data_IF_350796766511
#
_entry.id   IF_350796766511
#
_cell.length_a   1.000
_cell.length_b   1.000
_cell.length_c   1.000
_cell.angle_alpha   90.00
_cell.angle_beta   90.00
_cell.angle_gamma   90.00
#
_symmetry.space_group_name_H-M   'P 1'
#
loop_
_entity.id
_entity.type
_entity.pdbx_description
1 polymer ?
#
# COMPACT_ATOMS: atom_id res chain seq x y z
N UNK A 1 1.26 64.86 1.28
CA UNK A 1 0.90 65.09 2.72
C UNK A 1 -0.26 64.51 3.17
N UNK A 2 -0.60 64.51 4.25
CA UNK A 2 -1.43 63.30 4.80
C UNK A 2 -1.44 61.93 4.92
N UNK A 3 -0.49 61.23 5.57
CA UNK A 3 -1.00 59.99 6.28
C UNK A 3 -2.17 60.03 6.75
N UNK A 4 -2.78 58.31 7.19
CA UNK A 4 -4.09 58.37 8.29
C UNK A 4 -3.75 56.62 7.93
N UNK A 5 -3.25 56.15 8.85
CA UNK A 5 -3.41 54.72 9.01
C UNK A 5 -4.45 53.91 9.84
N UNK A 6 -4.63 52.32 9.46
CA UNK A 6 -5.64 52.28 10.55
C UNK A 6 -6.36 50.55 10.02
N UNK A 7 -5.35 49.47 10.61
CA UNK A 7 -6.06 48.31 10.34
C UNK A 7 -6.24 47.32 9.47
N UNK A 8 -5.95 46.47 9.38
CA UNK A 8 -6.25 44.94 9.26
C UNK A 8 -5.58 43.90 9.16
N UNK A 9 -5.79 43.09 10.31
CA UNK A 9 -4.86 41.57 9.88
C UNK A 9 -5.47 40.87 9.40
N UNK A 10 -5.29 39.74 8.49
CA UNK A 10 -5.47 38.47 8.43
C UNK A 10 -6.13 38.62 6.61
N UNK A 11 -5.47 37.68 6.07
CA UNK A 11 -6.15 36.77 5.19
C UNK A 11 -5.14 36.07 4.58
N UNK A 12 -5.44 35.02 4.22
CA UNK A 12 -4.37 33.86 3.43
C UNK A 12 -4.19 34.54 1.90
N UNK A 13 -3.02 34.52 0.79
CA UNK A 13 -2.90 34.85 -0.58
C UNK A 13 -3.38 33.15 -0.92
N UNK A 14 -4.34 33.71 -2.32
CA UNK A 14 -4.15 32.80 -3.10
C UNK A 14 -5.70 32.10 -3.71
N UNK A 15 -6.26 33.07 -3.79
CA UNK A 15 -7.92 33.45 -4.37
C UNK A 15 -8.33 34.26 -5.01
N UNK A 16 -7.89 34.94 -6.16
CA UNK A 16 -8.14 35.56 -7.14
C UNK A 16 -7.16 35.23 -8.65
N UNK A 17 -7.50 34.99 -9.75
CA UNK A 17 -7.28 35.01 -11.21
C UNK A 17 -7.99 34.21 -11.52
N UNK A 18 -9.31 33.97 -11.67
CA UNK A 18 -10.09 34.02 -13.00
C UNK A 18 -11.44 34.54 -13.38
N UNK A 19 -11.37 35.60 -13.55
CA UNK A 19 -12.28 36.48 -14.50
C UNK A 19 -12.12 37.61 -15.03
N UNK A 20 -11.26 37.17 -16.67
CA UNK A 20 -11.31 37.84 -17.44
C UNK A 20 -10.94 37.68 -19.06
N UNK A 21 -11.96 36.75 -19.29
CA UNK A 21 -12.36 36.30 -20.39
C UNK A 21 -13.61 35.67 -20.49
N UNK A 22 -14.74 36.55 -21.49
CA UNK A 22 -15.48 36.43 -21.90
C UNK A 22 -16.46 37.72 -22.09
N UNK A 23 -16.23 39.14 -22.73
CA UNK A 23 -17.26 40.15 -23.05
C UNK A 23 -17.78 39.20 -24.18
N UNK A 24 -19.05 39.76 -24.46
CA UNK A 24 -20.19 39.73 -25.34
C UNK A 24 -20.67 38.15 -25.91
N UNK A 25 -22.11 37.70 -25.58
CA UNK A 25 -22.76 37.69 -26.22
C UNK A 25 -24.58 38.03 -25.73
N UNK A 26 -25.83 38.67 -25.73
CA UNK A 26 -26.69 38.47 -25.94
C UNK A 26 -27.85 38.10 -24.55
N UNK A 27 -28.79 39.11 -24.45
CA UNK A 27 -29.67 39.57 -23.56
C UNK A 27 -30.28 37.96 -24.68
N UNK A 28 -31.22 37.48 -23.58
CA UNK A 28 -32.21 36.62 -24.21
C UNK A 28 -33.33 36.27 -23.02
N UNK A 29 -34.24 36.70 -22.40
CA UNK A 29 -35.36 37.08 -21.93
C UNK A 29 -36.00 35.59 -21.81
N UNK A 30 -36.49 34.99 -20.81
CA UNK A 30 -38.11 34.47 -20.50
C UNK A 30 -37.93 32.97 -21.54
N UNK A 31 -38.17 31.62 -21.03
CA UNK A 31 -38.63 30.48 -20.87
C UNK A 31 -38.80 30.23 -19.45
N UNK A 32 -39.69 29.72 -19.40
CA UNK A 32 -41.26 28.62 -18.26
C UNK A 32 -39.77 27.70 -17.80
N UNK A 33 -40.00 27.73 -16.01
CA UNK A 33 -39.55 26.65 -15.67
C UNK A 33 -40.81 25.27 -15.95
N UNK A 34 -40.39 24.35 -16.43
CA UNK A 34 -41.37 23.11 -16.69
C UNK A 34 -40.45 22.09 -15.90
N UNK A 35 -41.04 21.67 -14.71
CA UNK A 35 -40.83 20.35 -14.09
C UNK A 35 -41.05 19.16 -15.27
N UNK A 36 -40.34 18.39 -15.37
CA UNK A 36 -40.45 16.99 -16.11
C UNK A 36 -40.80 16.18 -14.94
N UNK A 37 -41.44 14.97 -15.04
CA UNK A 37 -42.29 14.00 -14.39
C UNK A 37 -41.11 13.48 -13.75
N UNK A 38 -41.60 12.54 -12.98
CA UNK A 38 -41.18 11.61 -12.45
C UNK A 38 -41.69 10.51 -12.87
N UNK A 39 -40.70 9.98 -14.22
CA UNK A 39 -40.93 8.36 -14.60
C UNK A 39 -39.78 8.06 -15.19
N UNK A 40 -38.18 8.88 -15.04
CA UNK A 40 -37.38 7.98 -15.62
C UNK A 40 -35.94 7.47 -14.29
N UNK A 41 -36.38 6.23 -14.72
CA UNK A 41 -35.42 4.97 -13.85
C UNK A 41 -34.08 5.56 -14.37
N UNK A 42 -33.14 6.33 -13.05
CA UNK A 42 -31.91 6.43 -13.33
C UNK A 42 -31.36 5.26 -12.62
N UNK A 43 -30.61 4.78 -13.30
CA UNK A 43 -29.40 3.51 -12.74
C UNK A 43 -28.80 4.09 -11.79
N UNK A 44 -28.87 3.75 -11.00
CA UNK A 44 -28.12 3.88 -9.50
C UNK A 44 -26.84 3.42 -9.53
N UNK A 45 -26.03 4.35 -9.79
CA UNK A 45 -24.77 4.11 -10.07
C UNK A 45 -23.99 3.44 -8.41
N UNK A 46 -23.49 2.36 -8.89
CA UNK A 46 -23.46 1.84 -7.44
C UNK A 46 -22.06 2.62 -6.99
N UNK A 47 -21.83 2.68 -5.77
CA UNK A 47 -21.11 4.39 -5.23
C UNK A 47 -20.46 3.22 -4.45
N UNK A 48 -19.06 3.32 -5.14
CA UNK A 48 -18.14 2.53 -4.73
C UNK A 48 -17.68 2.63 -3.12
N UNK A 49 -17.87 3.54 -2.71
CA UNK A 49 -17.97 4.32 -0.80
C UNK A 49 -19.06 4.90 -0.83
N UNK A 50 -19.70 5.21 0.40
CA UNK A 50 -20.68 5.89 0.86
C UNK A 50 -19.60 7.68 0.50
N UNK A 51 -20.59 8.68 -0.13
CA UNK A 51 -20.77 10.35 -0.39
C UNK A 51 -20.42 10.58 1.27
N UNK A 52 -19.17 12.03 1.09
CA UNK A 52 -18.90 12.89 2.59
C UNK A 52 -18.57 12.27 3.82
N UNK A 53 -17.56 12.02 3.95
CA UNK A 53 -17.27 11.69 5.49
C UNK A 53 -17.44 10.86 6.19
N UNK A 54 -18.39 9.99 5.81
CA UNK A 54 -18.98 8.24 6.49
C UNK A 54 -17.81 7.91 6.62
N UNK A 55 -17.55 7.49 8.12
CA UNK A 55 -16.35 6.80 8.38
C UNK A 55 -17.38 5.54 9.12
N UNK A 56 -17.35 4.94 7.90
CA UNK A 56 -17.97 3.33 7.67
C UNK A 56 -16.66 2.57 7.79
N UNK A 57 -16.99 1.69 9.02
CA UNK A 57 -16.24 0.57 9.47
C UNK A 57 -16.46 -0.70 8.98
N UNK A 58 -15.56 -1.55 8.31
CA UNK A 58 -15.93 -2.70 7.63
C UNK A 58 -16.68 -3.89 8.95
N UNK A 59 -17.31 -4.86 8.77
CA UNK A 59 -18.47 -5.55 9.47
C UNK A 59 -17.00 -6.80 9.67
N UNK A 60 -16.02 -6.32 10.93
CA UNK A 60 -15.02 -7.32 11.45
C UNK A 60 -15.91 -8.29 12.32
N UNK A 61 -15.92 -9.44 12.07
CA UNK A 61 -16.83 -10.35 12.79
C UNK A 61 -16.13 -10.17 14.27
N UNK A 62 -16.80 -10.06 15.47
CA UNK A 62 -15.90 -10.11 16.70
C UNK A 62 -15.51 -12.12 16.54
N UNK A 63 -14.41 -12.25 17.09
CA UNK A 63 -13.81 -13.24 17.01
C UNK A 63 -13.82 -14.21 18.42
N UNK A 64 -14.15 -15.29 18.35
CA UNK A 64 -14.28 -15.63 20.08
C UNK A 64 -12.94 -16.14 20.79
N UNK A 65 -12.99 -15.83 22.20
CA UNK A 65 -11.78 -15.78 22.77
C UNK A 65 -11.17 -16.96 23.54
N UNK A 66 -10.19 -17.27 22.46
CA UNK A 66 -9.82 -18.71 23.27
C UNK A 66 -8.16 -18.87 22.34
N UNK A 67 -6.97 -18.07 22.16
CA UNK A 67 -5.87 -18.96 22.20
C UNK A 67 -5.11 -18.00 22.96
N UNK A 68 -3.59 -18.34 23.53
CA UNK A 68 -2.65 -17.29 23.47
C UNK A 68 -0.94 -17.41 23.34
N UNK A 69 -0.79 -15.64 23.61
CA UNK A 69 0.55 -15.02 23.85
C UNK A 69 1.41 -15.94 22.52
N UNK A 70 1.06 -15.37 21.47
CA UNK A 70 2.24 -15.60 19.92
C UNK A 70 2.46 -13.96 19.57
N UNK A 71 4.25 -14.14 19.86
CA UNK A 71 4.83 -12.38 19.45
C UNK A 71 3.92 -12.24 17.88
N UNK A 72 3.92 -11.32 18.06
CA UNK A 72 3.11 -10.43 16.21
C UNK A 72 3.70 -10.44 15.48
N UNK A 73 5.09 -10.70 15.57
CA UNK A 73 6.36 -10.72 14.84
C UNK A 73 6.55 -11.78 13.31
N UNK A 74 5.39 -12.13 12.96
CA UNK A 74 5.67 -13.67 12.62
C UNK A 74 4.54 -14.14 11.36
N UNK A 75 4.85 -12.89 10.26
CA UNK A 75 4.58 -13.50 8.76
C UNK A 75 5.01 -13.44 7.98
N UNK A 76 5.39 -14.46 7.03
CA UNK A 76 6.43 -14.40 6.02
C UNK A 76 5.42 -15.06 4.93
N UNK A 77 6.69 -15.37 3.68
CA UNK A 77 6.32 -16.05 2.44
C UNK A 77 6.28 -17.11 2.57
N UNK A 78 7.25 -17.95 3.37
CA UNK A 78 7.74 -19.16 3.40
C UNK A 78 6.57 -19.90 4.05
N UNK A 79 6.81 -21.72 3.82
CA UNK A 79 5.78 -22.19 3.95
C UNK A 79 5.09 -22.34 5.18
N UNK A 80 6.03 -22.37 6.24
CA UNK A 80 5.45 -22.40 7.72
C UNK A 80 4.39 -21.08 7.89
N UNK A 81 4.84 -19.82 7.66
CA UNK A 81 4.60 -18.68 7.86
C UNK A 81 3.99 -17.84 6.70
N UNK A 82 3.62 -18.37 5.85
CA UNK A 82 3.31 -18.12 3.93
C UNK A 82 1.51 -17.77 4.43
N UNK A 83 1.12 -17.09 3.07
CA UNK A 83 -0.24 -16.92 2.81
C UNK A 83 -0.89 -17.44 3.31
N UNK A 84 -0.99 -18.93 3.22
CA UNK A 84 -1.90 -20.04 3.92
C UNK A 84 -1.99 -20.01 5.26
N UNK A 85 -1.41 -19.68 6.25
CA UNK A 85 -1.06 -19.64 7.54
C UNK A 85 -2.06 -18.29 8.20
N UNK A 86 -1.72 -17.28 7.22
CA UNK A 86 -1.93 -16.48 7.50
C UNK A 86 -3.66 -16.09 8.35
N UNK A 87 -4.43 -16.61 7.97
CA UNK A 87 -6.05 -16.76 8.53
C UNK A 87 -6.05 -17.14 9.89
N UNK A 88 -5.13 -18.00 10.75
CA UNK A 88 -4.80 -18.66 11.84
C UNK A 88 -4.06 -18.03 12.97
N UNK A 89 -3.70 -16.70 12.37
CA UNK A 89 -3.03 -15.65 13.52
C UNK A 89 -3.81 -14.31 12.50
N UNK A 90 -4.49 -13.98 11.47
CA UNK A 90 -4.91 -12.75 11.09
C UNK A 90 -6.44 -13.45 10.64
N UNK A 91 -7.25 -13.61 11.37
CA UNK A 91 -8.24 -14.05 10.26
C UNK A 91 -9.02 -13.12 9.55
N UNK A 92 -8.85 -11.69 9.37
CA UNK A 92 -9.09 -10.94 8.65
C UNK A 92 -8.42 -11.44 7.20
N UNK A 93 -7.67 -12.18 7.10
CA UNK A 93 -6.97 -12.60 5.89
C UNK A 93 -7.74 -13.62 5.12
N UNK A 94 -9.46 -14.30 5.64
CA UNK A 94 -9.57 -15.31 5.18
C UNK A 94 -11.20 -14.79 4.90
N UNK A 95 -11.40 -13.19 4.73
CA UNK A 95 -12.57 -12.18 4.31
C UNK A 95 -12.88 -12.47 2.96
N UNK A 96 -14.03 -11.75 2.92
CA UNK A 96 -14.76 -12.13 1.24
C UNK A 96 -13.60 -10.94 0.37
N UNK A 97 -13.32 -10.01 0.81
CA UNK A 97 -12.54 -9.44 -0.29
C UNK A 97 -11.30 -8.84 -0.11
N UNK A 98 -10.72 -10.19 -0.01
CA UNK A 98 -9.37 -10.13 -0.13
C UNK A 98 -8.45 -9.68 -1.61
N UNK A 99 -7.24 -9.08 -1.23
CA UNK A 99 -6.52 -8.65 -2.17
C UNK A 99 -5.25 -9.50 -2.25
N UNK A 100 -4.40 -9.93 -3.75
CA UNK A 100 -4.27 -9.49 -4.67
C UNK A 100 -6.32 -9.70 -5.20
N UNK A 101 -6.42 -9.71 -6.64
CA UNK A 101 -7.60 -10.36 -7.68
C UNK A 101 -6.53 -10.08 -8.86
N UNK A 102 -7.43 -11.39 -9.81
CA UNK A 102 -7.13 -11.20 -10.88
C UNK A 102 -7.78 -10.03 -11.80
N UNK A 103 -7.51 -9.39 -12.52
CA UNK A 103 -8.06 -8.58 -13.32
C UNK A 103 -8.15 -8.83 -14.54
N UNK A 104 -8.89 -8.70 -15.29
CA UNK A 104 -9.24 -8.93 -16.87
C UNK A 104 -10.12 -6.96 -17.64
N UNK A 105 -9.53 -6.58 -18.56
CA UNK A 105 -10.12 -5.62 -18.88
C UNK A 105 -11.37 -5.76 -19.73
N UNK A 106 -11.60 -7.05 -19.61
CA UNK A 106 -12.48 -7.16 -20.70
C UNK A 106 -13.89 -7.44 -20.25
N UNK A 107 -13.68 -7.91 -19.14
CA UNK A 107 -14.93 -8.24 -17.97
C UNK A 107 -15.22 -6.77 -16.99
N UNK A 108 -14.31 -6.01 -16.89
CA UNK A 108 -14.38 -4.93 -16.04
C UNK A 108 -15.48 -4.00 -16.66
N UNK A 109 -16.47 -3.60 -16.04
CA UNK A 109 -16.98 -2.59 -15.79
C UNK A 109 -16.82 -1.30 -16.10
N UNK A 110 -17.58 -0.55 -17.18
CA UNK A 110 -16.89 0.79 -18.00
C UNK A 110 -17.96 1.55 -16.66
N UNK A 111 -17.10 2.65 -16.50
CA UNK A 111 -17.68 4.06 -16.08
C UNK A 111 -16.78 5.41 -16.42
N UNK A 112 -17.36 6.09 -15.92
CA UNK A 112 -16.92 7.99 -17.05
C UNK A 112 -16.67 8.45 -15.20
N UNK A 113 -15.41 8.16 -14.69
CA UNK A 113 -14.84 9.19 -13.54
C UNK A 113 -14.03 10.17 -13.77
N UNK A 114 -13.68 11.27 -13.25
CA UNK A 114 -12.84 11.87 -13.69
C UNK A 114 -11.29 11.47 -13.45
N UNK A 115 -10.60 11.58 -14.45
CA UNK A 115 -9.14 11.53 -13.37
C UNK A 115 -8.14 11.74 -12.43
N UNK A 116 -7.83 10.90 -11.90
CA UNK A 116 -7.01 11.26 -10.60
C UNK A 116 -5.86 12.21 -11.26
N UNK A 117 -6.18 13.76 -10.39
CA UNK A 117 -5.57 14.96 -10.10
C UNK A 117 -4.47 14.48 -8.93
N UNK A 118 -2.79 14.69 -9.28
CA UNK A 118 -1.75 14.64 -8.45
C UNK A 118 -1.14 15.88 -7.43
N UNK A 119 -1.64 16.14 -6.63
CA UNK A 119 0.05 17.55 -6.08
C UNK A 119 0.70 17.15 -5.14
N UNK A 120 1.59 17.80 -5.69
CA UNK A 120 2.94 17.96 -4.82
C UNK A 120 3.84 16.48 -5.27
N UNK A 121 3.74 15.80 -6.12
CA UNK A 121 4.62 14.83 -6.79
C UNK A 121 5.55 15.26 -7.36
N UNK A 122 5.63 16.73 -8.02
CA UNK A 122 6.55 17.21 -8.95
C UNK A 122 7.78 17.89 -8.02
N UNK A 123 7.29 18.09 -6.23
CA UNK A 123 8.08 18.99 -5.24
C UNK A 123 9.08 17.72 -4.70
N UNK A 124 10.46 18.17 -4.70
CA UNK A 124 11.77 16.97 -4.11
C UNK A 124 11.21 17.40 -2.60
N UNK A 125 11.19 15.79 -2.24
CA UNK A 125 11.00 15.61 -0.59
C UNK A 125 12.64 16.45 -0.10
N UNK A 126 12.75 16.48 1.36
CA UNK A 126 13.78 16.81 1.99
C UNK A 126 14.54 15.48 2.33
N UNK A 127 14.13 14.33 2.78
CA UNK A 127 14.42 13.22 2.91
C UNK A 127 13.91 12.31 2.46
N UNK A 128 14.43 10.93 1.85
CA UNK A 128 14.11 9.82 1.18
C UNK A 128 14.85 8.54 1.97
N UNK A 129 14.02 8.01 2.08
CA UNK A 129 14.83 6.77 3.15
C UNK A 129 14.47 5.30 2.21
N UNK A 130 15.22 4.63 1.80
CA UNK A 130 15.09 2.83 1.13
C UNK A 130 15.62 1.78 2.51
N UNK A 131 14.41 0.84 3.03
CA UNK A 131 14.83 -0.16 3.51
C UNK A 131 14.58 -1.20 3.76
N UNK A 132 15.39 -2.46 3.87
CA UNK A 132 14.83 -3.83 3.45
C UNK A 132 14.75 -4.32 4.77
N UNK A 133 13.03 -4.88 5.15
CA UNK A 133 12.46 -5.41 6.07
C UNK A 133 12.96 -6.94 5.94
N UNK A 134 13.26 -7.78 5.01
CA UNK A 134 13.45 -8.81 4.86
C UNK A 134 12.85 -10.20 4.54
N UNK A 135 11.45 -9.72 3.91
CA UNK A 135 10.84 -10.82 4.08
C UNK A 135 10.66 -11.21 2.91
N UNK A 136 9.89 -12.78 2.49
CA UNK A 136 10.71 -13.58 1.22
C UNK A 136 9.35 -14.84 1.09
N UNK A 137 9.45 -15.30 0.13
CA UNK A 137 8.89 -16.34 -0.70
C UNK A 137 10.51 -16.72 -1.55
N UNK A 138 11.06 -18.27 -0.74
CA UNK A 138 12.46 -18.49 -0.90
C UNK A 138 12.44 -19.45 -2.63
N UNK A 139 13.56 -19.05 -3.90
CA UNK A 139 13.39 -20.08 -4.57
C UNK A 139 14.11 -21.40 -4.42
N UNK A 140 13.06 -22.16 -4.62
CA UNK A 140 13.51 -23.83 -4.53
C UNK A 140 14.16 -24.01 -5.72
N UNK A 141 15.35 -24.17 -5.69
CA UNK A 141 16.43 -24.66 -6.82
C UNK A 141 16.10 -26.13 -7.06
N UNK A 142 15.22 -26.23 -8.41
CA UNK A 142 15.01 -28.21 -8.37
C UNK A 142 16.43 -28.83 -8.86
N UNK A 143 17.27 -28.87 -8.23
CA UNK A 143 18.83 -29.40 -8.68
C UNK A 143 18.29 -30.71 -8.86
N UNK A 144 18.36 -31.46 -9.59
CA UNK A 144 17.84 -33.40 -10.05
C UNK A 144 18.61 -33.64 -8.72
N UNK A 145 18.78 -34.74 -8.02
CA UNK A 145 19.48 -35.21 -7.13
C UNK A 145 20.06 -36.11 -8.34
N UNK A 146 21.75 -36.40 -7.98
CA UNK A 146 22.37 -37.39 -8.25
C UNK A 146 22.57 -37.77 -6.72
N UNK A 147 22.44 -38.80 -6.26
CA UNK A 147 22.31 -39.79 -5.42
C UNK A 147 24.11 -39.72 -5.02
N UNK A 148 23.97 -39.89 -3.92
CA UNK A 148 25.49 -40.82 -3.56
C UNK A 148 25.59 -40.75 -2.01
N UNK A 149 25.78 -41.79 -1.25
CA UNK A 149 25.59 -42.22 0.18
C UNK A 149 26.96 -42.13 0.67
N UNK A 150 26.70 -41.62 2.10
CA UNK A 150 28.50 -42.10 2.59
C UNK A 150 27.44 -41.41 4.07
N UNK A 151 27.23 -42.55 5.38
CA UNK A 151 26.89 -42.38 6.76
C UNK A 151 28.38 -42.30 7.34
N UNK A 152 27.90 -41.36 8.47
CA UNK A 152 28.92 -42.03 9.47
C UNK A 152 28.35 -40.88 10.87
N UNK A 153 27.51 -42.05 12.01
CA UNK A 153 28.21 -42.05 13.28
C UNK A 153 28.36 -40.79 14.08
N UNK A 154 27.66 -40.92 15.16
CA UNK A 154 27.81 -40.08 16.32
C UNK A 154 28.68 -40.59 17.33
N UNK A 155 28.37 -38.91 18.30
CA UNK A 155 28.81 -38.91 19.74
C UNK A 155 28.60 -38.25 20.57
N UNK A 156 27.78 -38.40 21.94
CA UNK A 156 27.11 -37.78 22.64
C UNK A 156 28.25 -36.89 23.79
N UNK A 157 27.51 -35.78 24.07
CA UNK A 157 27.60 -35.11 25.53
C UNK A 157 28.81 -34.05 25.48
N UNK A 158 28.41 -32.67 26.03
CA UNK A 158 28.69 -32.48 27.28
C UNK A 158 28.40 -30.91 27.32
N UNK A 159 27.85 -31.03 28.65
CA UNK A 159 27.26 -29.92 29.69
C UNK A 159 28.40 -28.82 30.30
N UNK A 160 28.15 -27.33 29.72
CA UNK A 160 28.60 -26.62 30.66
C UNK A 160 27.55 -24.46 30.50
N UNK A 161 27.91 -24.64 32.00
CA UNK A 161 26.43 -23.31 32.35
C UNK A 161 27.27 -22.15 32.83
N UNK A 162 26.55 -20.99 32.95
CA UNK A 162 26.25 -20.25 33.57
C UNK A 162 26.85 -18.86 32.88
N UNK A 163 26.07 -17.50 33.31
CA UNK A 163 26.10 -16.14 33.09
C UNK A 163 24.93 -15.34 32.92
N UNK A 164 23.87 -15.13 33.71
CA UNK A 164 22.68 -14.49 34.20
C UNK A 164 23.09 -13.70 34.97
N UNK A 165 22.75 -12.34 34.67
CA UNK A 165 22.55 -11.09 35.71
C UNK A 165 21.67 -10.48 36.16
N UNK A 166 21.13 -10.89 37.10
CA UNK A 166 19.31 -10.12 37.26
C UNK A 166 19.70 -8.61 38.34
N UNK A 167 18.68 -7.70 37.33
CA UNK A 167 18.49 -6.40 38.52
C UNK A 167 16.87 -6.58 38.97
N UNK A 168 16.67 -6.83 40.06
CA UNK A 168 15.16 -6.74 40.34
C UNK A 168 15.07 -5.60 41.50
N UNK A 169 13.94 -4.32 40.78
CA UNK A 169 13.68 -3.66 42.38
C UNK A 169 12.00 -3.10 41.89
N UNK A 170 11.04 -3.90 42.62
CA UNK A 170 10.13 -3.55 43.12
C UNK A 170 9.15 -3.01 42.53
N UNK A 171 7.48 -3.48 42.80
CA UNK A 171 6.12 -3.14 42.74
C UNK A 171 5.64 -2.39 43.71
N UNK A 172 4.79 -1.74 43.59
CA UNK A 172 4.05 -0.98 44.77
C UNK A 172 2.90 -1.36 44.11
N UNK A 173 1.59 -1.42 44.80
CA UNK A 173 0.19 -2.03 44.71
C UNK A 173 -0.60 -0.44 44.88
N UNK A 174 -0.97 -0.79 43.84
CA UNK A 174 -2.63 -0.22 43.65
C UNK A 174 -3.98 -0.76 43.46
N UNK A 175 -4.69 -0.58 44.05
CA UNK A 175 -6.11 -2.01 43.52
C UNK A 175 -6.85 -1.37 42.26
N UNK A 176 -7.68 -2.64 42.19
CA UNK A 176 -8.17 -2.63 40.16
C UNK A 176 -9.40 -1.87 39.77
N UNK A 177 -9.14 -1.48 38.93
CA UNK A 177 -9.94 -0.64 38.02
C UNK A 177 -10.49 -1.73 36.39
N UNK A 178 -11.73 -2.34 36.67
CA UNK A 178 -12.85 -3.09 36.07
C UNK A 178 -11.91 -4.12 35.03
N UNK A 179 -12.16 -5.47 35.13
CA UNK A 179 -11.73 -6.59 34.51
C UNK A 179 -12.46 -6.17 33.05
N UNK A 180 -11.03 -5.47 32.42
CA UNK A 180 -11.61 -5.42 30.59
C UNK A 180 -10.61 -6.95 30.13
N UNK A 181 -11.41 -7.92 30.04
CA UNK A 181 -10.94 -8.91 29.08
C UNK A 181 -9.67 -8.88 28.12
N UNK A 182 -8.61 -9.15 28.44
CA UNK A 182 -7.56 -8.76 27.20
C UNK A 182 -7.42 -9.94 26.40
N UNK A 183 -8.08 -9.98 25.44
CA UNK A 183 -8.06 -11.22 24.16
C UNK A 183 -7.32 -11.55 23.54
N UNK A 184 -5.74 -11.36 23.26
CA UNK A 184 -4.71 -11.90 22.26
C UNK A 184 -4.86 -11.59 21.03
N UNK A 185 -5.88 -11.46 20.37
CA UNK A 185 -6.24 -11.57 18.98
C UNK A 185 -5.61 -9.28 18.83
N UNK A 186 -4.64 -9.23 17.89
CA UNK A 186 -4.60 -8.02 17.95
C UNK A 186 -5.26 -7.16 17.43
N UNK A 187 -6.14 -6.06 17.96
CA UNK A 187 -6.71 -4.96 16.58
C UNK A 187 -5.93 -5.29 15.35
N UNK A 188 -6.75 -4.45 14.36
CA UNK A 188 -6.60 -3.98 13.39
C UNK A 188 -5.61 -2.71 13.63
N UNK A 189 -5.68 -1.86 14.63
CA UNK A 189 -4.79 -0.97 14.57
C UNK A 189 -3.50 -1.20 15.34
N UNK A 190 -3.53 -2.28 16.43
CA UNK A 190 -2.32 -2.97 16.81
C UNK A 190 -1.19 -2.96 15.79
N UNK A 191 -1.85 -4.15 15.16
CA UNK A 191 -0.73 -4.97 14.04
C UNK A 191 -0.67 -3.54 12.86
N UNK A 192 -1.15 -2.42 12.59
CA UNK A 192 -0.62 -1.44 11.90
C UNK A 192 0.04 -0.45 12.67
N UNK A 193 -0.27 -0.29 13.50
CA UNK A 193 1.18 0.21 14.82
C UNK A 193 2.33 -0.44 14.41
N UNK A 194 2.74 -1.70 14.40
CA UNK A 194 3.58 -2.78 14.60
C UNK A 194 3.88 -2.75 12.79
N UNK A 195 3.23 -2.55 11.92
CA UNK A 195 3.59 -2.38 10.31
C UNK A 195 3.91 -0.90 10.28
N UNK A 196 4.25 0.34 10.84
CA UNK A 196 5.31 1.32 10.85
C UNK A 196 6.85 0.57 10.74
N UNK A 197 6.96 -0.83 11.06
CA UNK A 197 7.83 -2.01 10.83
C UNK A 197 7.58 -2.50 9.48
N UNK A 198 6.84 -2.42 9.05
CA UNK A 198 6.26 -3.11 7.96
C UNK A 198 7.67 -3.83 6.72
N UNK A 199 7.25 -4.76 6.38
CA UNK A 199 7.87 -5.94 6.33
C UNK A 199 8.45 -6.03 4.63
N UNK A 200 8.62 -5.45 3.92
CA UNK A 200 8.80 -5.45 2.39
C UNK A 200 10.62 -4.74 2.10
N UNK A 201 10.93 -4.74 0.60
CA UNK A 201 11.48 -3.58 0.12
C UNK A 201 10.76 -2.44 0.66
N UNK A 202 10.88 -0.85 1.06
CA UNK A 202 9.81 0.45 1.48
C UNK A 202 10.75 1.23 1.42
N UNK A 203 10.34 2.40 -0.01
CA UNK A 203 10.74 3.60 0.32
C UNK A 203 9.86 4.77 0.59
N UNK A 204 10.81 5.80 1.57
CA UNK A 204 10.03 6.04 2.46
C UNK A 204 10.10 8.13 2.36
N UNK A 205 9.57 9.25 1.98
CA UNK A 205 9.64 10.78 1.86
C UNK A 205 9.38 11.55 3.09
N UNK A 206 10.39 12.27 3.03
CA UNK A 206 9.68 13.41 3.79
C UNK A 206 9.93 15.08 3.35
N UNK A 207 8.64 15.52 3.41
CA UNK A 207 8.51 17.17 3.10
C UNK A 207 8.70 17.87 4.42
N UNK A 208 9.93 18.94 4.04
CA UNK A 208 9.74 20.04 5.53
C UNK A 208 8.82 21.13 5.37
N UNK A 209 7.90 21.06 6.74
CA UNK A 209 7.31 22.26 6.88
C UNK A 209 7.34 23.55 6.21
N UNK A 210 6.37 24.18 5.71
CA UNK A 210 5.26 24.00 5.61
C UNK A 210 4.35 22.73 4.65
N UNK A 211 5.23 22.50 3.88
CA UNK A 211 5.04 21.74 2.50
C UNK A 211 4.53 19.87 3.22
N UNK A 212 3.76 19.84 3.22
CA UNK A 212 2.92 18.51 3.21
C UNK A 212 3.25 17.45 2.44
N UNK A 213 3.16 16.31 2.70
CA UNK A 213 3.26 14.93 1.85
C UNK A 213 2.57 15.03 0.38
N UNK A 214 2.47 15.09 -0.73
CA UNK A 214 2.05 15.10 -1.89
C UNK A 214 0.77 13.92 -1.58
N UNK A 215 -0.42 14.53 -2.49
CA UNK A 215 -1.51 13.79 -2.46
C UNK A 215 -2.47 14.27 -3.97
N UNK A 216 -3.95 13.00 -3.71
CA UNK A 216 -4.15 13.08 -5.02
C UNK A 216 -5.71 12.65 -4.66
N UNK A 217 -6.69 13.22 -5.82
CA UNK A 217 -7.91 13.07 -5.77
C UNK A 217 -8.58 13.01 -6.84
N UNK A 218 -9.91 12.97 -6.85
CA UNK A 218 -10.89 12.31 -8.11
C UNK A 218 -11.28 13.92 -8.85
N UNK A 219 -12.05 14.78 -7.78
CA UNK A 219 -12.81 15.80 -8.27
C UNK A 219 -12.12 17.59 -6.91
N UNK A 220 -12.14 18.35 -7.33
CA UNK A 220 -11.94 19.58 -6.26
C UNK A 220 -13.60 19.20 -4.88
N UNK A 221 -13.06 18.89 -3.76
CA UNK A 221 -14.26 18.35 -2.92
C UNK A 221 -13.96 17.00 -2.77
N UNK A 222 -13.86 16.29 -3.26
CA UNK A 222 -13.29 14.64 -2.91
C UNK A 222 -12.55 14.76 -2.02
N UNK A 223 -12.70 13.30 -1.22
CA UNK A 223 -11.23 12.67 -0.34
C UNK A 223 -10.05 12.67 -0.73
N UNK A 224 -9.28 13.72 -0.14
CA UNK A 224 -8.05 13.68 -0.70
C UNK A 224 -7.11 12.58 -0.04
N UNK A 225 -6.23 11.94 -0.83
CA UNK A 225 -5.63 10.41 -0.42
C UNK A 225 -3.98 11.22 -0.10
N UNK A 226 -3.18 11.11 0.76
CA UNK A 226 -2.25 11.52 1.61
C UNK A 226 -1.08 10.15 1.26
N UNK A 227 0.26 10.80 0.61
CA UNK A 227 1.10 9.59 0.35
C UNK A 227 1.82 9.54 1.68
N UNK A 228 1.92 7.94 1.54
CA UNK A 228 2.40 7.48 2.89
C UNK A 228 4.12 6.60 2.39
N UNK A 229 4.38 5.79 1.56
CA UNK A 229 5.11 4.77 1.32
C UNK A 229 4.80 4.28 -0.11
N UNK A 230 6.22 3.90 -0.60
CA UNK A 230 6.07 2.82 -1.68
C UNK A 230 6.05 1.42 -1.32
N UNK A 231 6.09 0.29 -1.95
CA UNK A 231 6.99 -0.58 -1.89
C UNK A 231 7.18 -1.17 -3.16
N UNK A 232 7.31 -2.97 -2.76
CA UNK A 232 7.64 -3.78 -4.25
C UNK A 232 7.61 -4.73 -4.08
N UNK A 233 7.00 -5.75 -4.69
CA UNK A 233 6.82 -7.14 -5.00
C UNK A 233 7.51 -7.47 -6.52
N UNK A 234 8.12 -9.04 -6.44
CA UNK A 234 8.58 -9.02 -6.97
C UNK A 234 8.77 -10.98 -7.32
N UNK A 235 8.85 -11.49 -8.39
CA UNK A 235 9.32 -12.78 -8.76
C UNK A 235 11.26 -13.39 -8.93
N UNK A 236 11.10 -14.74 -8.62
CA UNK A 236 12.47 -14.76 -9.21
C UNK A 236 12.76 -14.89 -10.50
N UNK A 237 11.43 -14.91 -11.50
CA UNK A 237 11.70 -15.08 -12.87
C UNK A 237 10.81 -14.04 -13.42
N UNK A 238 11.19 -13.96 -14.65
CA UNK A 238 11.09 -12.49 -15.45
C UNK A 238 9.53 -12.59 -16.10
N UNK A 239 8.75 -13.57 -15.37
CA UNK A 239 7.25 -13.38 -15.84
C UNK A 239 6.76 -13.71 -14.62
N UNK A 240 7.13 -13.51 -13.66
CA UNK A 240 6.08 -13.77 -12.24
C UNK A 240 7.01 -12.91 -11.23
N UNK A 241 5.68 -12.65 -10.18
CA UNK A 241 6.62 -11.43 -9.69
C UNK A 241 5.47 -10.61 -8.77
N UNK A 242 4.63 -9.79 -9.70
CA UNK A 242 3.22 -9.12 -9.17
C UNK A 242 2.13 -10.07 -8.88
N UNK A 243 1.61 -9.25 -7.84
CA UNK A 243 0.42 -9.43 -7.04
C UNK A 243 -0.33 -9.84 -7.54
N UNK A 244 -0.88 -9.05 -8.55
CA UNK A 244 -1.96 -8.87 -9.37
C UNK A 244 -1.68 -9.18 -10.91
N UNK A 245 -2.66 -9.99 -11.09
CA UNK A 245 -2.54 -10.04 -12.93
C UNK A 245 -3.53 -9.67 -13.66
N UNK A 246 -2.94 -9.13 -14.52
CA UNK A 246 -3.95 -8.32 -15.82
C UNK A 246 -4.07 -9.05 -17.05
N UNK A 247 -5.16 -9.23 -17.47
CA UNK A 247 -5.46 -9.93 -18.44
C UNK A 247 -4.94 -11.52 -18.44
N UNK A 248 -5.21 -11.97 -17.46
CA UNK A 248 -4.21 -13.60 -16.89
C UNK A 248 -3.01 -13.54 -17.18
N UNK A 249 -2.17 -12.24 -17.49
CA UNK A 249 -0.59 -12.12 -17.33
C UNK A 249 -0.31 -11.84 -15.68
N UNK A 250 0.65 -12.15 -15.49
CA UNK A 250 1.54 -12.01 -14.17
C UNK A 250 2.79 -11.03 -14.71
N UNK A 251 3.59 -10.30 -13.88
CA UNK A 251 4.71 -9.58 -13.96
C UNK A 251 5.51 -9.61 -13.33
N UNK A 252 7.09 -9.47 -13.42
CA UNK A 252 8.44 -9.90 -12.71
C UNK A 252 8.49 -8.44 -11.35
N UNK A 253 7.68 -7.64 -11.23
CA UNK A 253 7.52 -6.70 -10.41
C UNK A 253 6.38 -5.85 -10.79
N UNK A 254 5.60 -5.75 -9.36
CA UNK A 254 4.33 -4.79 -9.19
C UNK A 254 5.14 -3.97 -7.94
N UNK A 255 5.01 -2.57 -8.04
CA UNK A 255 5.17 -1.59 -7.09
C UNK A 255 3.44 -0.97 -6.55
N UNK A 256 3.34 -0.52 -5.38
CA UNK A 256 2.93 0.08 -4.20
C UNK A 256 2.68 0.92 -3.82
N UNK A 257 1.83 2.14 -4.41
CA UNK A 257 2.41 3.52 -4.28
C UNK A 257 0.90 3.82 -2.52
N UNK A 258 0.45 3.56 -2.05
CA UNK A 258 0.40 3.54 -0.77
C UNK A 258 -0.37 5.05 0.31
N UNK A 259 -1.45 5.10 0.21
CA UNK A 259 -2.20 6.33 0.58
C UNK A 259 -2.72 6.08 1.83
N UNK A 260 -3.00 7.23 2.63
CA UNK A 260 -4.49 7.63 3.65
C UNK A 260 -4.89 8.46 3.23
N UNK A 261 -6.37 8.47 3.70
CA UNK A 261 -7.66 9.40 3.51
C UNK A 261 -7.19 10.48 4.39
N UNK A 262 -7.37 11.50 3.74
CA UNK A 262 -6.42 12.68 4.86
C UNK A 262 -7.19 13.21 6.26
N UNK A 263 -9.03 12.93 6.40
CA UNK A 263 -9.44 12.77 7.28
C UNK A 263 -9.52 11.73 8.66
N UNK A 264 -8.67 10.82 8.54
CA UNK A 264 -7.87 9.61 8.91
C UNK A 264 -6.71 10.31 9.93
N UNK A 265 -6.14 11.12 9.10
CA UNK A 265 -4.52 11.63 9.68
C UNK A 265 -3.31 10.51 9.42
N UNK A 266 -3.83 9.05 9.29
CA UNK A 266 -2.70 8.40 8.99
C UNK A 266 -3.35 6.82 8.93
N UNK A 267 -2.25 5.81 8.04
CA UNK A 267 -2.13 4.68 7.90
C UNK A 267 -2.86 3.60 9.01
N UNK A 268 -2.56 4.16 10.36
CA UNK A 268 -3.25 2.99 11.34
C UNK A 268 -4.72 3.49 11.62
N UNK A 269 -5.30 4.27 11.54
CA UNK A 269 -6.58 4.80 11.60
C UNK A 269 -7.28 4.54 10.35
N UNK A 270 -6.66 4.60 9.20
CA UNK A 270 -7.53 4.59 7.71
C UNK A 270 -7.53 2.96 7.52
N UNK A 271 -6.89 1.95 8.07
CA UNK A 271 -7.32 0.64 8.10
C UNK A 271 -8.46 -0.08 8.62
N UNK A 272 -9.23 0.80 9.65
CA UNK A 272 -10.44 1.18 10.40
C UNK A 272 -11.52 1.22 9.79
N UNK A 273 -11.31 1.73 8.54
CA UNK A 273 -12.88 2.51 7.80
C UNK A 273 -12.68 1.63 6.04
N UNK A 274 -14.11 1.47 6.09
CA UNK A 274 -13.70 0.99 4.25
C UNK A 274 -13.27 2.47 3.83
N UNK A 275 -12.28 2.75 2.64
CA UNK A 275 -11.61 3.48 1.57
C UNK A 275 -11.18 3.77 2.38
N UNK A 276 -10.44 3.80 3.29
CA UNK A 276 -9.74 4.89 4.32
C UNK A 276 -8.26 4.48 3.36
N UNK A 277 -7.89 3.37 2.76
CA UNK A 277 -6.39 3.58 2.39
C UNK A 277 -6.85 3.37 0.61
N UNK A 278 -5.65 3.76 0.48
CA UNK A 278 -5.57 3.87 -1.44
C UNK A 278 -4.26 2.99 -1.55
N UNK A 279 -4.25 2.47 -2.48
CA UNK A 279 -2.68 1.94 -3.42
C UNK A 279 -3.51 2.22 -4.84
N UNK A 280 -2.43 2.48 -5.25
CA UNK A 280 -1.69 2.92 -6.83
C UNK A 280 -0.72 1.66 -6.69
N UNK A 281 -1.23 0.38 -7.78
CA UNK A 281 -0.43 -0.46 -8.16
C UNK A 281 0.16 -0.44 -9.82
N UNK A 282 1.47 -0.66 -10.24
CA UNK A 282 2.51 -0.17 -11.13
C UNK A 282 3.01 -1.39 -11.45
N UNK A 283 2.76 -1.90 -12.43
CA UNK A 283 3.26 -3.40 -13.44
C UNK A 283 4.64 -2.88 -14.26
N UNK A 284 5.62 -3.71 -13.70
CA UNK A 284 6.59 -3.91 -14.28
C UNK A 284 7.36 -4.82 -15.57
N UNK A 285 7.64 -4.25 -16.59
CA UNK A 285 8.49 -5.71 -17.37
C UNK A 285 9.55 -5.32 -17.90
N UNK A 286 10.43 -6.79 -17.86
CA UNK A 286 11.63 -7.10 -18.13
C UNK A 286 12.04 -6.89 -19.56
N UNK A 287 13.32 -5.79 -19.93
CA UNK A 287 12.86 -5.24 -21.16
C UNK A 287 14.68 -5.46 -21.44
N UNK A 288 15.15 -4.91 -23.04
CA UNK A 288 16.55 -5.10 -23.06
C UNK A 288 16.97 -2.61 -22.52
N UNK A 289 15.85 -2.68 -22.60
CA UNK A 289 15.68 -1.22 -21.99
C UNK A 289 15.84 -0.74 -20.49
N UNK A 290 17.26 0.06 -20.71
CA UNK A 290 17.40 0.65 -19.28
C UNK A 290 16.63 1.62 -18.65
N UNK A 291 15.98 1.68 -17.71
CA UNK A 291 14.95 2.50 -17.27
C UNK A 291 15.73 3.61 -16.40
N UNK A 292 16.14 4.98 -16.77
CA UNK A 292 16.48 5.88 -15.90
C UNK A 292 15.95 6.91 -14.98
N UNK A 293 14.70 6.44 -15.07
CA UNK A 293 13.84 6.92 -13.53
C UNK A 293 13.73 5.64 -12.35
N UNK A 294 14.35 4.48 -12.66
CA UNK A 294 14.90 3.82 -11.79
C UNK A 294 15.77 3.95 -11.00
N UNK A 295 16.83 4.71 -11.65
CA UNK A 295 18.33 4.37 -11.41
C UNK A 295 18.81 4.98 -9.79
N UNK A 296 17.99 6.13 -9.26
CA UNK A 296 18.23 6.16 -8.29
C UNK A 296 17.98 5.24 -7.06
N UNK A 297 16.89 4.73 -7.30
CA UNK A 297 15.98 3.76 -6.43
C UNK A 297 17.32 2.24 -6.51
N UNK A 298 17.02 2.06 -7.76
CA UNK A 298 18.13 0.80 -8.22
C UNK A 298 19.73 0.64 -7.77
N UNK A 299 20.15 1.81 -7.79
CA UNK A 299 21.56 1.53 -7.39
C UNK A 299 21.70 1.40 -5.32
N UNK A 300 20.70 2.13 -5.02
CA UNK A 300 20.47 2.35 -3.73
C UNK A 300 20.39 0.49 -3.24
N UNK A 301 20.30 -0.53 -3.67
CA UNK A 301 19.55 -1.55 -3.54
C UNK A 301 20.41 -2.27 -2.85
N UNK A 302 22.01 -1.93 -3.42
CA UNK A 302 22.76 -2.55 -2.76
C UNK A 302 22.98 -2.39 -1.35
N UNK A 303 23.11 -1.04 -0.96
CA UNK A 303 22.90 -0.43 0.11
C UNK A 303 22.68 -1.23 1.19
N UNK A 304 20.77 -1.83 0.79
CA UNK A 304 20.42 -2.35 1.50
C UNK A 304 20.04 -4.07 1.19
N UNK A 305 21.12 -4.65 1.15
CA UNK A 305 21.08 -6.16 0.19
C UNK A 305 20.33 -6.76 1.59
N UNK A 306 20.64 -6.57 2.81
CA UNK A 306 20.76 -7.03 4.07
C UNK A 306 19.60 -7.02 4.91
N UNK A 307 19.10 -7.76 5.23
CA UNK A 307 17.67 -7.32 5.78
C UNK A 307 17.90 -6.55 6.86
N UNK A 308 16.66 -6.11 7.56
CA UNK A 308 16.68 -4.86 8.28
C UNK A 308 17.72 -3.81 8.00
N UNK A 309 17.94 -3.71 7.09
CA UNK A 309 18.96 -2.29 6.57
C UNK A 309 18.03 -1.32 5.94
N UNK A 310 18.51 -0.51 6.18
CA UNK A 310 18.18 0.86 5.57
C UNK A 310 19.19 2.12 4.81
N UNK A 311 18.77 2.50 4.68
CA UNK A 311 19.80 3.97 3.77
C UNK A 311 19.15 4.98 3.18
N UNK A 312 19.17 6.24 3.49
CA UNK A 312 19.52 7.49 3.00
C UNK A 312 19.55 7.42 1.43
N UNK A 313 18.28 8.01 0.19
CA UNK A 313 18.36 8.22 -1.17
C UNK A 313 19.36 9.63 -1.34
N UNK A 314 19.69 9.92 -2.34
CA UNK A 314 19.54 11.06 -2.51
C UNK A 314 18.24 11.61 -3.30
N UNK A 315 17.47 12.86 -2.70
CA UNK A 315 16.00 12.52 -2.62
C UNK A 315 15.65 13.05 -4.42
N UNK A 316 14.53 12.60 -4.76
CA UNK A 316 13.92 13.08 -6.11
C UNK A 316 12.31 12.92 -6.14
N UNK A 317 11.72 13.96 -7.00
CA UNK A 317 10.03 13.83 -7.30
C UNK A 317 9.69 12.56 -7.34
N UNK A 318 8.65 12.49 -7.02
CA UNK A 318 7.68 10.48 -6.97
C UNK A 318 7.53 10.50 -8.30
N UNK A 319 7.04 11.38 -8.82
CA UNK A 319 6.85 11.61 -10.09
C UNK A 319 7.56 11.10 -11.25
N UNK A 320 8.85 10.88 -10.55
CA UNK A 320 9.75 9.98 -11.57
C UNK A 320 9.66 8.32 -11.85
N UNK A 321 8.68 7.59 -10.57
CA UNK A 321 8.42 6.56 -10.54
C UNK A 321 6.94 6.82 -10.59
N UNK A 322 6.37 7.36 -11.14
CA UNK A 322 4.72 7.38 -11.35
C UNK A 322 4.14 8.47 -12.63
N UNK A 323 5.03 8.61 -13.45
CA UNK A 323 4.73 10.08 -14.15
C UNK A 323 3.87 9.78 -15.12
N UNK A 324 3.40 8.41 -15.28
CA UNK A 324 2.45 7.61 -16.37
C UNK A 324 1.41 7.76 -16.15
N UNK A 325 1.17 8.11 -15.20
CA UNK A 325 -0.43 7.53 -14.72
C UNK A 325 -1.54 8.36 -15.92
N UNK A 326 -2.37 7.19 -16.55
CA UNK A 326 -3.30 7.38 -17.36
C UNK A 326 -4.23 8.07 -17.12
N UNK A 327 -4.85 8.42 -17.99
CA UNK A 327 -6.87 8.67 -17.94
C UNK A 327 -7.61 7.50 -17.32
N UNK A 328 -7.22 6.51 -17.83
CA UNK A 328 -7.56 5.27 -17.93
C UNK A 328 -7.33 4.15 -16.96
N UNK A 329 -7.80 3.89 -15.83
CA UNK A 329 -7.60 2.72 -14.87
C UNK A 329 -8.34 1.80 -14.45
N UNK A 330 -7.83 0.85 -13.56
CA UNK A 330 -8.97 -0.36 -13.24
C UNK A 330 -8.88 0.00 -11.87
N UNK A 331 -10.22 0.26 -11.29
CA UNK A 331 -10.70 0.45 -9.94
C UNK A 331 -11.13 -0.99 -9.34
N UNK A 332 -10.87 -1.11 -7.84
CA UNK A 332 -11.62 -2.05 -7.32
C UNK A 332 -11.39 -2.07 -5.58
N UNK A 333 -12.30 -2.23 -4.85
CA UNK A 333 -12.36 -2.48 -3.29
C UNK A 333 -11.79 -3.96 -3.07
N UNK A 334 -10.96 -3.79 -2.25
CA UNK A 334 -10.08 -5.33 -1.89
C UNK A 334 -9.44 -4.76 0.03
N UNK A 335 -8.37 -5.21 0.18
CA UNK A 335 -7.41 -5.74 1.08
C UNK A 335 -6.11 -5.45 1.46
N UNK A 336 -5.48 -4.85 2.36
CA UNK A 336 -3.91 -5.23 2.67
C UNK A 336 -3.76 -6.65 1.79
N UNK A 337 -2.70 -6.56 0.93
CA UNK A 337 -1.76 -8.17 0.62
C UNK A 337 -1.20 -8.82 1.63
N UNK A 338 -0.79 -8.24 3.09
CA UNK A 338 -0.10 -8.21 3.84
C UNK A 338 -1.20 -8.51 4.78
N UNK A 339 -1.16 -9.10 5.88
CA UNK A 339 -1.29 -9.18 7.56
C UNK A 339 -1.24 -7.84 8.02
N UNK A 340 -2.75 -7.11 8.52
CA UNK A 340 -3.52 -7.84 8.80
C UNK A 340 -5.16 -7.94 8.06
N UNK A 341 -4.51 -7.47 6.95
CA UNK A 341 -5.29 -8.00 5.30
C UNK A 341 -6.41 -7.36 5.80
N UNK A 342 -6.28 -5.55 6.48
CA UNK A 342 -7.51 -5.05 6.28
C UNK A 342 -8.55 -4.97 4.60
N UNK A 343 -9.40 -4.92 4.98
CA UNK A 343 -10.67 -4.91 3.71
C UNK A 343 -10.75 -3.33 3.84
N UNK A 344 -9.92 -2.89 3.74
CA UNK A 344 -10.25 -0.99 3.47
C UNK A 344 -9.52 -0.50 2.68
N UNK A 345 -8.70 -0.97 1.63
CA UNK A 345 -7.89 -0.62 0.13
C UNK A 345 -9.25 -0.35 -0.90
N UNK A 346 -8.91 0.99 -1.47
CA UNK A 346 -9.72 1.25 -2.72
C UNK A 346 -8.09 1.03 -3.49
N UNK A 347 -8.15 -0.13 -4.17
CA UNK A 347 -7.22 0.00 -4.82
C UNK A 347 -7.42 0.24 -6.68
N UNK A 348 -6.06 1.15 -7.27
CA UNK A 348 -6.13 1.89 -8.72
C UNK A 348 -4.90 1.12 -9.47
N UNK A 349 -5.63 0.91 -10.36
CA UNK A 349 -3.98 -0.31 -11.31
C UNK A 349 -4.04 0.51 -12.69
N UNK A 350 -2.96 1.04 -12.11
CA UNK A 350 -2.08 1.34 -13.79
C UNK A 350 -1.84 0.04 -14.80
N UNK A 351 -2.42 0.11 -15.99
CA UNK A 351 -2.44 -0.90 -16.98
C UNK A 351 -1.45 -1.06 -17.81
N UNK A 352 -0.90 0.04 -17.56
CA UNK A 352 0.42 -0.09 -18.86
C UNK A 352 1.74 -0.39 -18.43
N UNK A 353 2.05 -1.43 -18.32
CA UNK A 353 3.80 -1.78 -17.32
C UNK A 353 4.53 -0.88 -18.10
N UNK A 354 5.21 -0.68 -17.00
CA UNK A 354 6.43 0.28 -17.03
C UNK A 354 7.68 -0.62 -17.45
N UNK A 355 8.54 -0.49 -18.00
CA UNK A 355 9.70 -1.22 -18.21
C UNK A 355 11.09 -1.46 -17.33
N UNK A 356 11.95 -2.05 -16.90
CA UNK A 356 12.92 -2.20 -16.69
C UNK A 356 14.28 -3.14 -17.15
N UNK A 357 15.21 -2.92 -17.16
CA UNK A 357 16.14 -4.02 -17.57
C UNK A 357 16.22 -5.20 -16.77
N UNK A 358 16.91 -6.39 -17.04
CA UNK A 358 17.52 -7.46 -16.78
C UNK A 358 18.68 -7.04 -15.68
N UNK A 359 18.94 -6.11 -15.54
CA UNK A 359 20.43 -5.91 -14.91
C UNK A 359 19.33 -5.18 -13.83
N UNK A 360 18.15 -4.56 -13.99
CA UNK A 360 17.62 -3.69 -12.59
C UNK A 360 16.86 -4.24 -11.97
N UNK A 361 16.18 -5.31 -12.86
CA UNK A 361 15.35 -6.79 -12.37
C UNK A 361 16.54 -8.01 -11.46
N UNK A 362 17.36 -7.74 -11.83
CA UNK A 362 18.50 -8.54 -10.69
C UNK A 362 18.88 -7.74 -9.24
N UNK A 363 19.39 -6.80 -9.52
CA UNK A 363 19.36 -6.08 -8.08
C UNK A 363 18.25 -6.28 -7.11
N UNK A 364 17.04 -5.89 -7.49
CA UNK A 364 16.23 -6.54 -6.68
C UNK A 364 15.96 -8.08 -6.51
N UNK A 365 16.44 -8.86 -7.15
CA UNK A 365 16.90 -10.18 -6.42
C UNK A 365 17.62 -10.28 -5.94
N UNK A 366 18.73 -9.57 -5.66
CA UNK A 366 19.91 -9.43 -4.96
C UNK A 366 19.87 -9.35 -3.65
N UNK A 367 18.71 -9.00 -3.01
CA UNK A 367 18.17 -8.56 -1.72
C UNK A 367 18.32 -9.77 -1.04
N UNK A 368 18.66 -9.98 0.22
CA UNK A 368 18.64 -11.29 0.91
C UNK A 368 17.59 -10.92 2.43
N UNK A 369 17.62 -12.02 2.76
CA UNK A 369 16.24 -12.60 3.90
C UNK A 369 17.05 -12.65 5.22
N UNK A 370 15.98 -12.93 6.34
CA UNK A 370 16.69 -13.74 7.32
C UNK A 370 17.78 -15.23 7.63
N UNK A 371 16.94 -15.03 6.28
CA UNK A 371 18.29 -16.87 6.12
C UNK A 371 19.02 -16.38 5.44
N UNK A 372 19.45 -15.24 5.10
CA UNK A 372 20.93 -14.95 4.10
C UNK A 372 20.78 -15.46 2.53
N UNK A 373 19.16 -15.94 1.95
CA UNK A 373 19.11 -16.23 1.00
C UNK A 373 18.20 -15.23 0.17
N UNK A 374 18.43 -15.06 -1.21
CA UNK A 374 18.04 -14.19 -1.88
C UNK A 374 16.10 -14.41 -1.79
N UNK A 375 15.76 -12.95 -2.12
CA UNK A 375 14.22 -12.70 -1.87
C UNK A 375 13.70 -13.29 -3.33
N UNK A 376 13.40 -14.49 -3.47
CA UNK A 376 12.40 -14.67 -4.80
C UNK A 376 11.15 -14.12 -5.11
N UNK A 377 10.36 -14.63 -4.27
CA UNK A 377 8.67 -14.71 -4.12
C UNK A 377 8.03 -13.86 -3.23
N UNK A 378 8.10 -12.34 -2.98
CA UNK A 378 7.49 -11.81 -2.23
C UNK A 378 6.03 -11.59 -2.56
N UNK A 379 5.13 -11.94 -3.00
CA UNK A 379 4.36 -11.54 -3.39
C UNK A 379 2.86 -13.02 -2.85
N UNK A 380 1.50 -12.24 -2.54
CA UNK A 380 0.54 -13.09 -2.12
C UNK A 380 -0.03 -13.77 -3.11
N UNK A 381 -0.81 -14.86 -3.21
CA UNK A 381 -1.57 -15.67 -4.24
C UNK A 381 -3.44 -14.79 -4.68
N UNK A 382 -3.70 -15.24 -5.70
CA UNK A 382 -4.83 -14.44 -5.67
C UNK A 382 -5.73 -14.50 -5.20
N UNK A 383 -6.59 -13.87 -4.84
CA UNK A 383 -7.66 -14.05 -3.58
C UNK A 383 -9.43 -13.92 -5.22
N UNK A 384 -9.97 -14.67 -4.67
CA UNK A 384 -11.42 -14.27 -5.09
C UNK A 384 -11.87 -13.46 -5.35
N UNK A 385 -12.75 -13.05 -6.74
CA UNK A 385 -12.90 -11.67 -6.38
C UNK A 385 -14.40 -11.54 -6.04
N UNK A 386 -15.35 -12.75 -5.63
CA UNK A 386 -16.57 -13.13 -4.65
C UNK A 386 -17.48 -12.06 -5.18
N UNK A 387 -17.64 -12.11 -6.44
CA UNK A 387 -18.87 -11.27 -6.86
C UNK A 387 -18.63 -9.49 -6.91
N UNK A 388 -17.22 -8.98 -6.46
CA UNK A 388 -17.05 -7.94 -6.22
C UNK A 388 -16.89 -7.07 -8.05
N UNK A 389 -17.16 -5.85 -8.44
CA UNK A 389 -17.39 -5.73 -9.46
C UNK A 389 -15.99 -4.66 -9.40
N UNK A 390 -15.09 -5.05 -11.15
CA UNK A 390 -13.69 -3.92 -10.71
C UNK A 390 -14.13 -3.48 -12.45
N UNK A 391 -14.32 -2.03 -11.50
CA UNK A 391 -14.45 -0.98 -12.69
C UNK A 391 -13.17 -0.38 -13.77
N UNK A 392 -13.66 -0.47 -15.09
CA UNK A 392 -13.08 0.84 -15.86
C UNK A 392 -13.35 1.42 -16.08
N UNK A 393 -12.21 3.03 -15.26
CA UNK A 393 -12.37 4.05 -15.58
C UNK A 393 -12.07 4.73 -17.06
N UNK A 394 -13.07 5.62 -17.41
CA UNK A 394 -12.82 5.98 -18.82
C UNK A 394 -13.01 7.55 -18.45
#
# INVERSE_FOLDING_TARGET
MLTIEGFKSLTKPGMLIIEKILGNVGKITDLEEHEPDSNEIQTHGERYYPKNGSKVKPHYNEIPSETTKKSFKDFDYTENKGPDTWPNRFPWCSGPSQSPVALDTSTATSTHRPRILWWGYSLKPRRMTLSNNGHTGVTTSSSRTNSQSSRKTGVSNLLRTKGQSFCLVLARNTLPTILGFNTGVPSVSAVMREREHSRLLVLRAEWPPPMEAPYHWYLPGDEEYVFDQMHFHWGAEDLVGSEHTLNNERFPLEMHVVHHRRDLNNLENAALYLGGIRVVAFFFRVSDHHNLYLEKLVSALSAVSRPDSSTNIEPFPLTRLIHRFPRFFLAYNGSLTTPPCAETVSWVIHQEPAVLSKRQMQEFRNLLNHEGRQIGNNYRPLQPLNGRTVLHIR
#
